data_IF_745516759557
#
_entry.id   IF_745516759557
#
_cell.length_a   1.000
_cell.length_b   1.000
_cell.length_c   1.000
_cell.angle_alpha   90.00
_cell.angle_beta   90.00
_cell.angle_gamma   90.00
#
_symmetry.space_group_name_H-M   'P 1'
#
loop_
_entity.id
_entity.type
_entity.pdbx_description
1 polymer ?
#
# COMPACT_ATOMS: atom_id res chain seq x y z
N UNK A 1 -4.40 7.22 -7.49
CA UNK A 1 -4.98 6.93 -6.17
C UNK A 1 -4.76 5.49 -5.82
N UNK A 2 -3.99 5.10 -4.87
CA UNK A 2 -3.20 3.64 -5.52
C UNK A 2 -3.82 2.87 -3.56
N UNK A 3 -4.50 2.16 -3.67
CA UNK A 3 -5.16 1.39 -2.51
C UNK A 3 -4.91 -0.11 -2.44
N UNK A 4 -4.22 -0.52 -0.97
CA UNK A 4 -3.30 -1.44 -0.42
C UNK A 4 -4.30 -2.58 0.00
N UNK A 5 -4.77 -3.40 -0.47
CA UNK A 5 -5.83 -4.16 -0.52
C UNK A 5 -5.24 -5.61 0.80
N UNK A 6 -5.44 -5.58 1.66
CA UNK A 6 -4.79 -7.04 2.88
C UNK A 6 -6.21 -8.13 2.62
N UNK A 7 -5.94 -9.15 2.75
CA UNK A 7 -7.42 -10.39 2.54
C UNK A 7 -7.96 -10.53 3.53
N UNK A 8 -7.84 -9.03 4.80
CA UNK A 8 -8.53 -8.72 6.25
C UNK A 8 -8.36 -9.89 7.12
N UNK A 9 -8.56 -9.29 8.25
CA UNK A 9 -8.68 -10.40 9.81
C UNK A 9 -9.99 -9.98 9.82
N UNK A 10 -10.38 -11.11 11.30
CA UNK A 10 -11.52 -10.50 12.06
C UNK A 10 -11.43 -8.93 12.51
N UNK A 11 -12.64 -8.72 12.27
CA UNK A 11 -13.09 -7.09 12.78
C UNK A 11 -13.86 -7.56 14.26
N UNK A 12 -13.34 -6.77 15.04
CA UNK A 12 -13.48 -6.96 16.47
C UNK A 12 -14.52 -5.90 16.78
N UNK A 13 -14.30 -4.71 16.34
CA UNK A 13 -15.20 -3.49 17.03
C UNK A 13 -15.46 -2.35 15.26
N UNK A 14 -16.04 -1.53 15.63
CA UNK A 14 -16.50 -1.02 14.43
C UNK A 14 -15.53 -0.07 13.80
N UNK A 15 -14.72 0.34 14.06
CA UNK A 15 -13.87 0.59 13.36
C UNK A 15 -12.50 -0.36 13.53
N UNK A 16 -11.81 -0.57 12.13
CA UNK A 16 -10.64 -1.02 11.79
C UNK A 16 -9.60 -0.58 12.25
N UNK A 17 -9.30 0.87 13.20
CA UNK A 17 -8.04 1.22 13.71
C UNK A 17 -8.21 0.51 15.28
N UNK A 18 -9.13 0.10 15.63
CA UNK A 18 -10.17 -0.16 17.38
C UNK A 18 -9.75 -1.55 17.17
N UNK A 19 -9.51 -2.37 15.90
CA UNK A 19 -9.60 -3.85 15.98
C UNK A 19 -8.20 -4.44 16.43
N UNK A 20 -8.09 -4.74 17.70
CA UNK A 20 -6.43 -5.64 17.74
C UNK A 20 -5.69 -6.30 16.31
N UNK A 21 -6.77 -7.09 15.68
CA UNK A 21 -6.40 -8.04 14.85
C UNK A 21 -6.12 -6.96 13.47
N UNK A 22 -7.39 -6.14 13.47
CA UNK A 22 -7.12 -5.35 11.73
C UNK A 22 -5.97 -4.48 12.05
N UNK A 23 -6.07 -3.84 13.06
CA UNK A 23 -4.94 -2.10 13.57
C UNK A 23 -3.61 -2.60 12.48
N UNK A 24 -2.89 -3.94 12.90
CA UNK A 24 -1.51 -3.86 12.69
C UNK A 24 -1.52 -3.90 11.10
N UNK A 25 -2.71 -4.54 10.40
CA UNK A 25 -3.06 -4.58 8.54
C UNK A 25 -3.14 -3.05 8.28
N UNK A 26 -3.79 -2.09 8.78
CA UNK A 26 -4.30 -0.96 8.85
C UNK A 26 -2.84 0.24 8.56
N UNK A 27 -2.10 -0.36 9.49
CA UNK A 27 -0.89 0.98 10.05
C UNK A 27 0.05 0.48 8.52
N UNK A 28 -0.03 -0.95 8.75
CA UNK A 28 0.99 -1.42 7.39
C UNK A 28 0.43 -1.12 6.15
N UNK A 29 -0.51 -0.93 6.03
CA UNK A 29 -1.24 -0.68 4.15
C UNK A 29 -0.87 1.08 4.44
N UNK A 30 -0.73 1.66 5.29
CA UNK A 30 -1.04 2.88 5.14
C UNK A 30 0.71 3.56 4.98
N UNK A 31 1.33 2.88 5.66
CA UNK A 31 3.07 3.08 5.59
C UNK A 31 3.51 2.65 4.00
N UNK A 32 2.82 1.59 3.53
CA UNK A 32 3.12 0.58 2.20
C UNK A 32 2.71 1.87 0.85
N UNK A 33 1.31 2.57 1.49
CA UNK A 33 0.53 3.32 0.56
C UNK A 33 1.32 4.31 0.82
N UNK A 34 2.21 5.59 1.30
CA UNK A 34 3.05 6.41 1.12
C UNK A 34 3.67 6.40 1.05
N UNK A 35 4.57 5.44 0.81
CA UNK A 35 5.71 5.23 0.32
C UNK A 35 5.89 5.05 -1.06
N UNK A 36 4.61 4.14 -1.27
CA UNK A 36 4.36 4.14 -2.96
C UNK A 36 4.03 5.30 -3.81
N UNK A 37 2.93 6.24 -3.31
CA UNK A 37 2.89 7.35 -3.71
C UNK A 37 3.84 8.08 -4.09
N UNK A 38 4.69 8.01 -2.90
CA UNK A 38 6.24 8.88 -2.89
C UNK A 38 7.36 8.52 -4.13
N UNK A 39 6.87 7.23 -4.33
CA UNK A 39 7.75 6.93 -5.28
C UNK A 39 7.32 6.90 -6.71
N UNK A 40 5.83 7.09 -6.78
CA UNK A 40 5.00 7.75 -7.73
C UNK A 40 5.59 9.34 -8.17
N UNK A 41 5.62 9.96 -7.11
CA UNK A 41 5.97 11.05 -7.04
C UNK A 41 7.40 11.53 -7.44
N UNK A 42 8.09 10.52 -7.09
CA UNK A 42 9.64 10.65 -7.29
C UNK A 42 10.03 10.15 -8.92
N UNK A 43 9.17 9.34 -9.53
CA UNK A 43 9.42 8.54 -11.00
C UNK A 43 9.84 7.50 -10.76
N UNK A 44 10.49 7.02 -9.82
CA UNK A 44 11.00 5.83 -9.18
C UNK A 44 10.27 4.44 -9.66
N UNK A 45 8.74 4.46 -9.74
CA UNK A 45 7.86 4.10 -10.27
C UNK A 45 6.65 4.21 -11.56
N UNK A 46 5.95 4.11 -12.54
CA UNK A 46 5.05 4.50 -13.23
C UNK A 46 3.97 3.57 -13.52
N UNK A 47 2.93 3.82 -14.02
CA UNK A 47 1.74 3.12 -14.55
C UNK A 47 2.55 3.32 -16.05
N UNK A 48 2.37 1.67 -16.19
CA UNK A 48 1.90 1.42 -17.99
C UNK A 48 0.85 2.23 -18.45
N UNK A 49 1.23 2.14 -19.84
CA UNK A 49 -0.12 2.68 -20.45
C UNK A 49 -1.50 2.54 -20.50
N UNK A 50 -2.33 1.27 -20.34
CA UNK A 50 -3.55 1.01 -19.60
C UNK A 50 -3.74 1.01 -18.08
N UNK A 51 -2.55 1.53 -17.38
CA UNK A 51 -2.67 1.22 -15.81
C UNK A 51 -2.84 -0.06 -15.11
N UNK A 52 -2.79 -1.23 -15.90
CA UNK A 52 -2.90 -2.38 -15.39
C UNK A 52 -1.51 -2.88 -14.44
N UNK A 53 -0.61 -2.71 -14.80
CA UNK A 53 0.67 -2.50 -13.94
C UNK A 53 1.60 -1.12 -13.97
N UNK A 54 2.44 -2.09 -12.94
CA UNK A 54 3.47 -0.93 -12.05
C UNK A 54 5.03 -1.07 -12.95
N UNK A 55 5.42 -0.30 -13.33
CA UNK A 55 7.08 -0.60 -14.49
C UNK A 55 7.95 -0.30 -13.34
N UNK A 56 9.31 -0.48 -13.14
CA UNK A 56 10.50 0.25 -12.20
C UNK A 56 11.47 -0.36 -12.36
N UNK A 57 12.76 -0.34 -12.14
CA UNK A 57 14.07 -0.79 -12.17
C UNK A 57 13.55 -1.96 -11.49
N UNK A 58 14.53 -3.30 -12.16
CA UNK A 58 14.39 -4.13 -11.64
C UNK A 58 14.94 -4.79 -10.36
N UNK A 59 16.18 -3.58 -9.96
CA UNK A 59 16.86 -3.23 -8.78
C UNK A 59 16.15 -2.73 -7.77
N UNK A 60 14.74 -1.94 -7.82
CA UNK A 60 13.93 -1.19 -6.68
C UNK A 60 13.19 -1.54 -6.24
N UNK A 61 13.81 -1.49 -4.70
CA UNK A 61 13.18 -2.07 -3.57
C UNK A 61 12.14 -0.35 -2.65
N UNK A 62 11.35 -1.14 -2.61
CA UNK A 62 10.33 0.04 -1.45
C UNK A 62 11.16 -0.31 -0.08
N UNK A 63 10.79 0.32 0.63
CA UNK A 63 11.13 0.90 2.18
C UNK A 63 9.95 1.70 2.41
N UNK A 64 9.62 0.99 3.64
CA UNK A 64 8.15 1.52 4.34
C UNK A 64 8.21 1.68 5.86
#
# INVERSE_FOLDING_TARGET
HVVFLFSGDIKTANNAQDCPNVKPHFLLANQLTKAIDEAFKNQDIVWNDDCTLIDCDKNFKLYY
#
